data_IF_723467099094
#
_entry.id   IF_723467099094
#
_cell.length_a   1.000
_cell.length_b   1.000
_cell.length_c   1.000
_cell.angle_alpha   90.00
_cell.angle_beta   90.00
_cell.angle_gamma   90.00
#
_symmetry.space_group_name_H-M   'P 1'
#
loop_
_entity.id
_entity.type
_entity.pdbx_description
1 polymer ?
#
# COMPACT_ATOMS: atom_id res chain seq x y z
N UNK A 1 -1.75 8.05 -15.92
CA UNK A 1 -2.22 7.06 -15.27
C UNK A 1 -2.11 5.70 -15.99
N UNK A 2 -1.88 4.63 -15.63
CA UNK A 2 -2.14 2.94 -16.36
C UNK A 2 -3.18 2.54 -16.22
N UNK A 3 -3.71 1.78 -17.00
CA UNK A 3 -5.39 1.15 -16.98
C UNK A 3 -5.45 -0.05 -17.42
N UNK A 4 -6.06 -0.64 -17.25
CA UNK A 4 -6.49 -1.92 -17.46
C UNK A 4 -7.78 -2.47 -17.63
N UNK A 5 -8.09 -2.57 -18.81
CA UNK A 5 -9.32 -2.70 -20.00
C UNK A 5 -10.19 -1.19 -19.67
N UNK A 6 -9.57 -0.18 -20.14
CA UNK A 6 -10.00 0.98 -20.24
C UNK A 6 -10.31 1.80 -18.93
N UNK A 7 -9.89 1.13 -17.62
CA UNK A 7 -10.29 1.27 -16.46
C UNK A 7 -9.10 1.94 -15.71
N UNK A 8 -8.95 2.48 -14.79
CA UNK A 8 -8.21 2.88 -13.84
C UNK A 8 -8.21 2.42 -12.64
N UNK A 9 -7.06 2.02 -11.75
CA UNK A 9 -8.05 1.77 -10.69
C UNK A 9 -6.76 2.24 -9.18
N UNK A 10 -7.30 2.66 -8.18
CA UNK A 10 -7.32 2.63 -6.81
C UNK A 10 -7.53 1.45 -6.04
N UNK A 11 -6.10 1.72 -5.26
CA UNK A 11 -5.43 0.25 -4.49
C UNK A 11 -5.79 0.89 -2.72
N UNK A 12 -6.45 0.17 -2.19
CA UNK A 12 -6.36 0.01 -0.43
C UNK A 12 -5.80 -0.94 0.23
N UNK A 13 -4.56 -0.88 0.43
CA UNK A 13 -3.80 -1.93 0.33
C UNK A 13 -2.93 -1.92 1.99
N UNK A 14 -3.43 -2.83 3.18
CA UNK A 14 -3.28 -2.84 4.38
C UNK A 14 -1.80 -4.15 4.23
N UNK A 15 -1.02 -3.80 4.87
CA UNK A 15 0.28 -4.66 5.06
C UNK A 15 0.95 -4.23 6.13
N UNK A 16 2.20 -5.35 6.63
CA UNK A 16 2.68 -5.08 7.55
C UNK A 16 4.54 -4.75 6.96
N UNK A 17 4.76 -3.68 7.32
CA UNK A 17 6.45 -3.68 7.28
C UNK A 17 7.05 -4.49 8.18
N UNK A 18 8.46 -4.71 7.73
CA UNK A 18 9.04 -5.26 8.99
C UNK A 18 10.55 -5.40 8.54
N UNK A 19 11.40 -5.20 9.40
CA UNK A 19 12.67 -4.80 9.19
C UNK A 19 13.02 -3.72 8.39
N UNK A 20 12.78 -2.73 8.13
CA UNK A 20 13.41 -1.47 7.36
C UNK A 20 14.60 -1.11 8.37
N UNK A 21 15.68 -0.91 7.02
CA UNK A 21 16.91 -0.93 7.35
C UNK A 21 17.73 -0.04 6.74
N UNK A 22 18.54 0.92 6.73
CA UNK A 22 19.84 1.42 6.06
C UNK A 22 20.83 0.04 5.51
N UNK A 23 20.65 -0.07 4.27
CA UNK A 23 22.01 -0.76 3.71
C UNK A 23 23.05 -0.44 5.05
N UNK A 24 23.69 -1.69 5.27
CA UNK A 24 25.23 -1.77 6.21
C UNK A 24 24.89 -1.59 8.08
N UNK A 25 23.62 -1.46 8.21
CA UNK A 25 23.09 -0.93 9.31
C UNK A 25 21.78 -2.08 10.02
N UNK A 26 22.15 -2.40 11.03
CA UNK A 26 21.03 -2.97 11.74
C UNK A 26 19.73 -2.56 12.12
N UNK A 27 18.98 -2.93 11.54
CA UNK A 27 17.31 -2.56 11.37
C UNK A 27 17.01 -2.30 12.89
N UNK A 28 16.42 -0.90 13.37
CA UNK A 28 15.79 -0.67 14.31
C UNK A 28 14.56 -1.00 14.51
N UNK A 29 14.21 -1.94 15.60
CA UNK A 29 13.15 -3.01 15.70
C UNK A 29 11.84 -1.91 15.86
N UNK A 30 11.47 -0.97 16.21
CA UNK A 30 10.81 -0.08 16.31
C UNK A 30 10.52 0.58 15.25
N UNK A 31 11.49 1.08 14.49
CA UNK A 31 11.54 2.08 13.59
C UNK A 31 11.32 1.40 12.38
N UNK A 32 11.97 0.57 12.18
CA UNK A 32 11.90 -0.55 11.08
C UNK A 32 10.63 -1.28 10.31
N UNK A 33 9.60 -1.47 11.81
CA UNK A 33 8.31 -2.61 11.76
C UNK A 33 7.06 -2.05 12.23
N UNK A 34 6.20 -1.75 11.13
CA UNK A 34 4.81 -0.75 11.57
C UNK A 34 3.91 -1.08 10.99
N UNK A 35 2.51 -1.48 11.05
CA UNK A 35 1.51 -1.56 10.45
C UNK A 35 1.57 -0.36 9.04
N UNK A 36 0.70 -0.98 7.79
CA UNK A 36 0.65 0.55 7.07
C UNK A 36 -0.51 0.21 6.32
N UNK A 37 -1.51 1.38 6.14
CA UNK A 37 -2.52 1.16 4.86
C UNK A 37 -1.71 2.30 3.56
N UNK A 38 -2.13 1.80 2.60
CA UNK A 38 -1.69 2.66 1.57
C UNK A 38 -2.97 3.07 0.73
N UNK A 39 -2.88 3.90 0.61
CA UNK A 39 -3.81 4.63 -0.92
C UNK A 39 -3.21 4.31 -2.27
N UNK A 40 -2.92 4.30 -3.70
CA UNK A 40 -2.20 4.19 -4.54
C UNK A 40 -2.65 3.98 -5.78
N UNK A 41 -2.32 4.15 -6.55
CA UNK A 41 -2.32 4.10 -7.89
C UNK A 41 -1.91 3.53 -9.12
N UNK A 42 -2.17 3.27 -10.13
CA UNK A 42 -1.28 2.57 -11.34
C UNK A 42 -0.74 3.53 -11.96
N UNK A 43 0.87 3.55 -12.52
CA UNK A 43 1.12 4.71 -13.24
C UNK A 43 2.10 3.85 -14.20
N UNK A 44 2.10 4.67 -15.54
CA UNK A 44 3.22 3.92 -16.87
C UNK A 44 3.70 5.14 -16.95
N UNK A 45 5.22 4.83 -16.88
CA UNK A 45 6.28 6.37 -17.74
C UNK A 45 7.57 5.56 -18.56
N UNK A 46 7.33 6.17 -19.78
CA UNK A 46 8.21 5.80 -21.28
C UNK A 46 8.55 4.13 -20.68
N UNK A 47 7.34 3.58 -20.96
CA UNK A 47 6.67 1.90 -21.22
C UNK A 47 7.26 1.60 -20.00
N UNK A 48 7.69 1.87 -18.54
CA UNK A 48 7.97 1.19 -17.47
C UNK A 48 6.93 1.29 -16.50
N UNK A 49 6.21 0.44 -15.77
CA UNK A 49 5.04 0.42 -15.07
C UNK A 49 5.67 0.57 -13.53
N UNK A 50 4.62 1.05 -12.70
CA UNK A 50 5.15 0.94 -11.23
C UNK A 50 3.61 1.33 -10.73
N UNK A 51 3.61 1.71 -9.53
CA UNK A 51 2.54 2.85 -8.50
C UNK A 51 3.06 4.31 -8.04
N UNK A 52 1.92 4.75 -8.46
CA UNK A 52 2.12 5.75 -7.37
C UNK A 52 1.27 6.31 -5.75
N UNK A 53 2.50 6.63 -4.75
CA UNK A 53 1.18 6.73 -3.59
C UNK A 53 0.44 7.86 -3.51
N UNK A 54 -0.94 7.60 -2.59
CA UNK A 54 -1.73 8.56 -2.90
C UNK A 54 -1.59 9.15 -1.47
N UNK A 55 -1.77 8.12 -0.43
CA UNK A 55 -1.20 8.46 1.09
C UNK A 55 -0.76 7.01 1.50
N UNK A 56 0.00 7.22 2.73
CA UNK A 56 0.93 6.08 3.34
C UNK A 56 0.59 6.12 5.06
N UNK A 57 -0.30 5.51 5.26
CA UNK A 57 -0.46 5.34 6.64
C UNK A 57 -0.14 4.84 7.80
N UNK A 58 0.70 5.25 8.53
CA UNK A 58 1.11 4.55 9.80
C UNK A 58 1.33 4.96 11.40
N UNK A 59 1.56 3.80 11.97
CA UNK A 59 1.44 4.39 13.42
C UNK A 59 2.99 5.12 14.14
N UNK A 60 3.84 5.30 13.19
CA UNK A 60 5.37 5.94 13.41
C UNK A 60 5.50 7.48 13.37
N UNK A 61 5.74 8.39 14.12
CA UNK A 61 5.66 9.46 13.61
C UNK A 61 7.08 9.97 13.17
N UNK A 62 8.24 8.93 13.80
CA UNK A 62 9.52 9.63 13.37
C UNK A 62 9.89 9.18 11.71
N UNK A 63 9.25 7.75 11.45
CA UNK A 63 9.25 7.38 9.91
C UNK A 63 8.54 7.71 8.98
N UNK A 64 7.21 8.74 9.84
CA UNK A 64 6.52 9.81 8.74
C UNK A 64 6.92 10.50 8.23
N UNK A 65 8.08 11.69 9.36
CA UNK A 65 8.28 12.51 9.25
C UNK A 65 9.59 12.56 8.18
N UNK A 66 10.22 11.55 8.35
CA UNK A 66 11.80 11.27 7.47
C UNK A 66 11.23 10.91 6.43
N UNK A 67 10.06 10.16 5.62
CA UNK A 67 10.08 9.85 4.53
C UNK A 67 9.01 11.23 3.81
N UNK A 68 8.47 11.82 4.40
CA UNK A 68 7.94 12.94 4.22
C UNK A 68 9.34 13.82 3.77
N UNK A 69 10.09 14.83 4.29
CA UNK A 69 11.05 15.45 4.15
C UNK A 69 12.49 14.89 3.48
N UNK A 70 12.56 13.66 3.04
CA UNK A 70 13.91 12.84 2.28
C UNK A 70 12.92 12.48 0.96
N UNK A 71 11.85 11.44 1.06
CA UNK A 71 11.58 11.14 -0.24
C UNK A 71 10.60 11.47 -1.07
N UNK A 72 9.89 12.49 -0.03
CA UNK A 72 8.40 13.58 -0.73
C UNK A 72 7.01 12.47 -1.02
N UNK A 73 7.53 11.37 0.13
CA UNK A 73 5.88 10.46 0.20
C UNK A 73 5.13 11.16 0.83
N UNK A 74 3.65 10.80 0.25
CA UNK A 74 2.51 11.27 1.79
C UNK A 74 2.22 10.23 2.36
N UNK A 75 3.46 9.96 3.71
CA UNK A 75 3.16 9.56 4.73
C UNK A 75 2.24 10.14 5.66
N UNK A 76 1.75 9.26 6.43
CA UNK A 76 0.55 10.45 7.06
C UNK A 76 0.56 9.36 8.54
N UNK A 77 0.64 10.34 9.30
CA UNK A 77 0.70 9.83 11.20
C UNK A 77 -0.52 9.16 11.83
N UNK A 78 -1.22 8.27 12.54
CA UNK A 78 -2.44 8.06 13.48
C UNK A 78 -2.07 6.81 13.94
N UNK A 79 -3.13 5.97 14.57
CA UNK A 79 -3.57 4.82 14.85
C UNK A 79 -3.55 3.75 14.13
N UNK A 80 -2.54 3.12 13.90
CA UNK A 80 -2.86 1.87 12.54
C UNK A 80 -2.49 0.28 13.19
N UNK A 81 -3.13 -0.56 12.97
CA UNK A 81 -3.01 -1.88 13.33
C UNK A 81 -3.26 -2.79 12.31
N UNK A 82 -2.43 -3.70 12.16
CA UNK A 82 -2.66 -5.16 11.02
C UNK A 82 -2.70 -6.25 11.94
N UNK A 83 -3.59 -7.48 11.80
CA UNK A 83 -3.37 -8.49 12.46
C UNK A 83 -4.19 -9.80 11.62
N UNK A 84 -3.33 -10.83 11.77
CA UNK A 84 -3.83 -12.00 11.09
C UNK A 84 -4.18 -12.77 12.42
N UNK A 85 -5.28 -13.19 12.30
CA UNK A 85 -5.70 -14.28 13.46
C UNK A 85 -6.70 -15.17 12.86
N UNK A 86 -5.88 -16.44 12.62
CA UNK A 86 -6.48 -17.23 12.04
C UNK A 86 -6.63 -17.64 9.78
N UNK A 87 -7.26 -17.32 9.87
CA UNK A 87 -7.71 -17.24 8.75
C UNK A 87 -8.18 -15.93 7.96
N UNK A 88 -8.12 -14.94 8.97
CA UNK A 88 -8.64 -13.42 9.22
C UNK A 88 -7.56 -12.55 9.09
N UNK A 89 -7.36 -11.40 8.20
CA UNK A 89 -7.21 -10.26 8.03
C UNK A 89 -8.03 -9.18 8.87
N UNK A 90 -7.88 -8.78 9.64
CA UNK A 90 -8.75 -7.37 10.40
C UNK A 90 -7.49 -6.23 10.80
N UNK A 91 -7.58 -4.90 10.01
CA UNK A 91 -6.57 -3.91 9.88
C UNK A 91 -7.74 -2.86 10.35
N UNK A 92 -6.64 -1.29 11.05
CA UNK A 92 -8.09 -0.72 11.52
C UNK A 92 -6.44 0.73 11.25
N UNK A 93 -7.16 2.00 10.72
CA UNK A 93 -6.43 3.35 10.55
C UNK A 93 -7.46 4.10 11.05
N UNK A 94 -6.72 5.35 12.17
CA UNK A 94 -7.31 6.54 12.72
C UNK A 94 -6.38 7.67 12.03
N UNK A 95 -5.93 7.84 11.06
CA UNK A 95 -5.20 8.92 10.94
C UNK A 95 -5.86 9.76 11.55
N UNK A 96 -3.98 11.02 11.93
CA UNK A 96 -4.09 11.93 13.01
C UNK A 96 -3.46 13.06 12.44
N UNK A 97 -2.29 13.04 11.29
CA UNK A 97 -1.63 13.92 10.76
C UNK A 97 -1.33 13.54 9.47
N UNK A 98 -1.05 14.43 8.45
CA UNK A 98 -1.32 15.93 8.39
C UNK A 98 -3.06 16.03 8.47
N UNK A 99 -3.97 16.70 8.29
CA UNK A 99 -5.05 16.76 8.25
C UNK A 99 -6.11 16.05 7.91
N UNK A 100 -7.14 15.99 8.60
CA UNK A 100 -8.48 15.06 8.67
C UNK A 100 -8.77 14.11 9.04
N UNK A 101 -9.73 14.16 9.78
CA UNK A 101 -10.11 12.95 10.56
C UNK A 101 -10.16 11.69 9.09
N UNK A 102 -9.83 10.71 8.64
CA UNK A 102 -9.96 9.82 8.14
C UNK A 102 -9.52 8.15 8.84
N UNK A 103 -10.29 7.14 8.08
CA UNK A 103 -10.34 5.73 8.95
C UNK A 103 -10.12 5.17 7.90
N UNK A 104 -9.89 3.77 8.44
CA UNK A 104 -10.46 2.43 7.19
C UNK A 104 -10.60 1.74 8.67
N UNK A 105 -11.43 0.84 8.11
CA UNK A 105 -11.70 -1.02 9.00
C UNK A 105 -11.82 -1.57 7.74
N UNK A 106 -10.94 -2.37 8.28
CA UNK A 106 -10.78 -3.84 6.95
C UNK A 106 -10.98 -5.05 7.59
N UNK A 107 -12.21 -5.70 7.15
CA UNK A 107 -11.90 -7.49 7.84
C UNK A 107 -12.25 -8.41 6.74
N UNK A 108 -11.15 -8.76 6.58
CA UNK A 108 -10.88 -9.77 5.29
C UNK A 108 -11.30 -11.67 5.86
N UNK A 109 -12.21 -12.41 5.43
CA UNK A 109 -11.56 -13.71 4.90
C UNK A 109 -10.29 -13.85 3.89
N UNK A 110 -9.17 -14.68 4.76
CA UNK A 110 -7.84 -15.36 3.35
C UNK A 110 -8.58 -16.87 2.97
N UNK A 111 -8.79 -17.42 1.54
CA UNK A 111 -9.10 -18.30 1.22
C UNK A 111 -8.24 -18.72 0.61
N UNK A 112 -7.88 -19.84 -0.09
CA UNK A 112 -7.30 -20.85 -1.03
C UNK A 112 -5.88 -20.14 -2.13
N UNK A 113 -5.12 -20.32 -2.37
CA UNK A 113 -3.69 -19.93 -3.28
C UNK A 113 -4.70 -19.58 -4.47
N UNK A 114 -3.75 -18.49 -5.04
CA UNK A 114 -4.38 -18.83 -6.67
C UNK A 114 -3.37 -19.03 -7.48
N UNK A 115 -3.21 -20.10 -7.86
CA UNK A 115 -2.08 -20.85 -8.56
C UNK A 115 -1.52 -20.14 -10.00
N UNK A 116 -3.15 -19.87 -10.55
CA UNK A 116 -2.74 -19.14 -12.16
C UNK A 116 -3.67 -17.45 -11.90
N UNK A 117 -2.82 -17.07 -11.55
CA UNK A 117 -3.32 -15.09 -11.32
C UNK A 117 -3.76 -14.67 -12.81
N UNK A 118 -4.95 -13.94 -13.13
CA UNK A 118 -5.82 -13.39 -13.71
C UNK A 118 -4.40 -12.01 -14.49
N UNK A 119 -4.96 -11.78 -15.69
CA UNK A 119 -4.35 -10.43 -15.92
C UNK A 119 -4.53 -9.32 -15.15
N UNK A 120 -5.72 -8.84 -14.93
CA UNK A 120 -6.13 -7.91 -13.50
C UNK A 120 -4.97 -8.24 -12.36
N UNK A 121 -5.09 -9.43 -11.70
CA UNK A 121 -4.19 -9.83 -10.39
C UNK A 121 -2.58 -9.79 -10.75
N UNK A 122 -2.02 -9.78 -11.94
CA UNK A 122 -0.97 -9.22 -12.60
C UNK A 122 -0.79 -8.11 -12.84
N UNK A 123 -2.03 -7.70 -13.42
CA UNK A 123 -1.51 -5.69 -13.59
C UNK A 123 -1.72 -5.42 -11.99
N UNK A 124 -2.45 -5.37 -10.82
CA UNK A 124 -2.33 -5.04 -9.65
C UNK A 124 -1.61 -5.48 -8.83
N UNK A 125 -0.72 -6.61 -9.26
CA UNK A 125 0.25 -7.37 -7.93
C UNK A 125 1.76 -7.03 -8.77
N UNK A 126 2.01 -6.95 -10.38
CA UNK A 126 3.37 -7.13 -10.73
C UNK A 126 4.07 -5.57 -10.82
N UNK A 127 4.30 -4.79 -9.66
CA UNK A 127 4.81 -3.86 -10.02
C UNK A 127 6.06 -3.17 -9.10
N UNK A 128 7.63 -3.21 -9.90
CA UNK A 128 8.59 -3.40 -9.38
C UNK A 128 9.57 -2.26 -9.59
N UNK A 129 8.52 -1.09 -9.10
CA UNK A 129 8.79 0.49 -8.44
C UNK A 129 7.80 1.11 -8.21
N UNK A 130 8.40 2.74 -7.65
CA UNK A 130 7.35 3.40 -7.55
C UNK A 130 7.73 4.47 -8.33
N UNK A 131 6.67 5.84 -8.67
CA UNK A 131 6.93 6.95 -8.32
C UNK A 131 6.63 8.23 -8.03
N UNK A 132 8.00 9.08 -7.79
CA UNK A 132 7.45 10.26 -6.73
C UNK A 132 8.02 11.93 -7.63
N UNK A 133 7.41 12.78 -7.00
CA UNK A 133 7.76 13.98 -7.14
C UNK A 133 9.09 14.08 -5.58
N UNK A 134 10.02 14.92 -6.79
CA UNK A 134 11.62 16.09 -6.49
C UNK A 134 10.49 16.39 -5.54
N UNK A 135 11.38 17.64 -4.94
CA UNK A 135 11.26 19.06 -4.08
C UNK A 135 11.07 19.91 -5.08
N UNK A 136 11.67 19.62 -6.58
CA UNK A 136 12.08 20.21 -7.85
C UNK A 136 10.49 20.16 -8.56
N UNK A 137 9.48 19.38 -8.25
CA UNK A 137 8.39 18.79 -9.03
C UNK A 137 9.07 17.82 -9.87
N UNK A 138 9.84 17.21 -10.53
CA UNK A 138 10.71 16.44 -11.55
C UNK A 138 9.82 15.30 -10.80
N UNK A 139 9.65 14.45 -11.78
CA UNK A 139 9.16 12.99 -11.29
C UNK A 139 10.44 12.15 -10.99
N UNK A 140 10.43 10.95 -10.17
CA UNK A 140 11.24 10.38 -9.97
C UNK A 140 10.89 8.44 -10.09
N UNK A 141 11.59 8.44 -10.61
CA UNK A 141 11.51 6.40 -10.40
C UNK A 141 12.56 5.95 -9.40
N UNK A 142 11.82 4.89 -8.45
CA UNK A 142 12.54 4.18 -7.32
C UNK A 142 12.21 3.13 -8.13
N UNK A 143 13.20 2.41 -7.98
CA UNK A 143 12.92 0.68 -8.69
C UNK A 143 13.19 -0.18 -7.52
N UNK A 144 12.18 -1.04 -7.50
CA UNK A 144 11.90 -2.41 -6.09
C UNK A 144 12.17 -3.61 -6.77
N UNK A 145 12.62 -4.53 -5.56
CA UNK A 145 13.07 -5.61 -6.11
C UNK A 145 12.43 -6.33 -4.96
N UNK A 146 11.36 -7.27 -5.62
CA UNK A 146 11.09 -8.40 -4.54
C UNK A 146 10.16 -9.51 -5.71
N UNK A 147 10.60 -10.66 -4.94
CA UNK A 147 9.52 -11.71 -6.24
C UNK A 147 8.49 -12.08 -6.57
N UNK A 148 7.67 -12.59 -7.25
CA UNK A 148 6.31 -12.41 -7.54
C UNK A 148 5.33 -12.66 -5.70
N UNK A 149 3.90 -11.53 -5.87
CA UNK A 149 3.31 -12.15 -4.72
C UNK A 149 2.75 -13.77 -4.95
N UNK A 150 3.06 -14.13 -3.84
CA UNK A 150 2.24 -15.60 -3.42
C UNK A 150 0.54 -14.97 -3.28
N UNK A 151 -0.16 -14.95 -3.69
CA UNK A 151 -1.91 -14.55 -4.01
C UNK A 151 -2.00 -15.64 -3.53
N UNK A 152 -2.80 -14.83 -2.90
CA UNK A 152 -4.48 -16.07 -1.78
C UNK A 152 -6.02 -15.52 -2.19
N UNK A 153 -6.63 -15.92 -2.84
CA UNK A 153 -7.97 -15.70 -2.92
C UNK A 153 -8.48 -14.84 -1.33
N UNK A 154 -9.64 -13.94 -1.23
CA UNK A 154 -9.94 -12.97 -0.34
C UNK A 154 -11.11 -12.62 -0.30
N UNK A 155 -11.88 -12.16 0.74
CA UNK A 155 -13.20 -12.08 0.81
C UNK A 155 -13.48 -11.08 1.75
N UNK A 156 -14.79 -9.76 1.30
CA UNK A 156 -14.53 -8.29 2.60
C UNK A 156 -15.71 -9.02 3.34
N UNK A 157 -15.18 -9.40 4.73
CA UNK A 157 -16.24 -9.48 5.81
C UNK A 157 -16.69 -8.06 5.88
N UNK A 158 -16.00 -6.96 6.15
CA UNK A 158 -16.76 -5.95 6.56
C UNK A 158 -15.14 -4.39 5.91
N UNK A 159 -16.02 -3.65 5.10
CA UNK A 159 -15.03 -2.78 5.28
C UNK A 159 -16.03 -1.19 5.34
N UNK A 160 -15.34 -0.10 5.98
CA UNK A 160 -15.41 1.18 6.18
C UNK A 160 -14.45 2.18 5.96
N UNK A 161 -14.25 2.13 5.03
CA UNK A 161 -13.10 3.44 4.56
C UNK A 161 -14.16 4.63 3.92
N UNK A 162 -13.05 6.12 4.50
CA UNK A 162 -12.38 7.17 3.77
C UNK A 162 -11.41 7.49 3.81
N UNK A 163 -10.34 6.60 3.53
CA UNK A 163 -8.83 7.04 2.94
C UNK A 163 -8.76 7.36 1.61
N UNK A 164 -9.52 6.67 0.92
CA UNK A 164 -10.14 7.04 -0.46
C UNK A 164 -10.43 8.37 -0.99
N UNK A 165 -11.07 8.56 -0.20
CA UNK A 165 -11.97 10.00 -0.23
C UNK A 165 -10.94 10.88 0.18
N UNK A 166 -10.46 10.89 1.46
CA UNK A 166 -9.01 11.37 1.68
C UNK A 166 -8.19 11.78 0.96
N UNK A 167 -7.22 10.52 0.07
CA UNK A 167 -6.34 10.58 -0.84
C UNK A 167 -6.81 11.71 -2.10
N UNK A 168 -8.05 12.03 -2.71
CA UNK A 168 -8.56 12.78 -3.43
C UNK A 168 -9.61 12.19 -4.47
N UNK A 169 -9.57 10.81 -4.29
CA UNK A 169 -10.75 10.09 -5.40
C UNK A 169 -11.96 10.23 -4.80
N UNK A 170 -12.83 9.99 -5.50
CA UNK A 170 -14.53 9.07 -5.72
C UNK A 170 -14.55 8.22 -5.22
N UNK A 171 -15.48 7.65 -4.12
CA UNK A 171 -15.40 6.68 -3.34
C UNK A 171 -15.79 5.67 -4.63
N UNK A 172 -14.91 4.26 -4.93
CA UNK A 172 -15.57 3.70 -6.06
C UNK A 172 -16.57 3.01 -5.69
N UNK A 173 -17.64 2.92 -6.61
CA UNK A 173 -18.66 2.17 -6.73
C UNK A 173 -18.39 0.69 -7.42
N UNK A 174 -19.21 -0.32 -6.65
CA UNK A 174 -19.36 -1.59 -6.97
C UNK A 174 -18.54 -2.73 -6.56
N UNK A 175 -18.23 -3.98 -6.51
CA UNK A 175 -17.98 -4.82 -5.45
C UNK A 175 -16.29 -4.75 -5.85
N UNK A 176 -15.12 -4.22 -4.81
CA UNK A 176 -13.94 -4.12 -5.11
C UNK A 176 -13.25 -5.73 -5.31
N UNK A 177 -12.34 -5.38 -6.47
CA UNK A 177 -11.50 -6.89 -6.21
C UNK A 177 -10.35 -7.05 -5.36
N UNK A 178 -10.55 -8.03 -4.70
CA UNK A 178 -9.74 -8.29 -3.06
C UNK A 178 -8.82 -9.83 -3.60
N UNK A 179 -8.15 -9.61 -3.03
CA UNK A 179 -6.92 -10.54 -2.71
C UNK A 179 -5.46 -10.83 -1.62
N UNK A 180 -5.18 -11.38 -1.11
CA UNK A 180 -4.32 -11.43 -0.41
C UNK A 180 -2.77 -12.04 -0.32
N UNK A 181 -1.91 -12.08 0.38
CA UNK A 181 -0.60 -12.09 -0.09
C UNK A 181 0.28 -11.94 1.22
N UNK A 182 0.64 -13.50 2.20
CA UNK A 182 1.52 -13.47 3.20
C UNK A 182 2.89 -12.57 3.37
N UNK A 183 3.19 -12.28 1.97
CA UNK A 183 3.90 -11.05 1.97
C UNK A 183 5.44 -11.58 1.42
N UNK A 184 6.36 -10.98 1.04
CA UNK A 184 7.81 -11.18 -0.02
C UNK A 184 8.93 -10.82 0.82
N UNK A 185 10.14 -10.68 0.53
CA UNK A 185 10.82 -9.95 0.98
C UNK A 185 11.78 -8.93 0.02
N UNK A 186 11.36 -7.57 0.43
CA UNK A 186 11.70 -6.16 -0.44
C UNK A 186 12.45 -5.55 -0.47
N UNK A 187 13.59 -5.01 -1.75
CA UNK A 187 14.59 -4.24 -1.08
C UNK A 187 14.66 -2.93 -2.44
N UNK A 188 14.62 -1.84 -1.62
CA UNK A 188 14.37 -0.66 -2.31
C UNK A 188 16.46 -0.29 -2.91
#
# INVERSE_FOLDING_TARGET
>A
VDVFDGSAWVGLIPFSMRGIGIPHLPSVPYLGSFPEVNVRTYVIRDGIPGVWFCSLDINRIIPTVVARTTYQLPYCFGKAKNQIVGNELITSVDRRWPRGEAHTRIHLSIGSEISDPSPLEIFLSARWGLYSFTRSQQIRYAPISHPRWKLQRAEIVSLDDTLIEAAGFTKPVGTPHVMFALGVPVRV
#
